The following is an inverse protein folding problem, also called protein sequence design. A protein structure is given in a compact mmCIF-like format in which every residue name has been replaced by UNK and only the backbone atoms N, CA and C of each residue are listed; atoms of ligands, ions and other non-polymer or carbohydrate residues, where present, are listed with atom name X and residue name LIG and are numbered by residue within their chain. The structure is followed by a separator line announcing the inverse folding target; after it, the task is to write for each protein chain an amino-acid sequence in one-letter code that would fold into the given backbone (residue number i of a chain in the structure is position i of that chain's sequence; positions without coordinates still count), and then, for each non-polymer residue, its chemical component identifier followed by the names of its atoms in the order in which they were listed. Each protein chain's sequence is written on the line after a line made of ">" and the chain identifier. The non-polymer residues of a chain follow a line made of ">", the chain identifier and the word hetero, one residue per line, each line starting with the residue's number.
data_IF_014776922898
#
_entry.id   IF_014776922898
#
_cell.length_a   1.000
_cell.length_b   1.000
_cell.length_c   1.000
_cell.angle_alpha   90.00
_cell.angle_beta   90.00
_cell.angle_gamma   90.00
#
_symmetry.space_group_name_H-M   'P 1'
#
loop_
_entity.id
_entity.type
_entity.pdbx_description
1 polymer ?
#
# COMPACT_ATOMS: atom_id res chain seq x y z
N UNK A 1 19.31 -7.40 0.46
CA UNK A 1 17.43 -7.22 -0.32
C UNK A 1 17.50 -6.97 -1.45
N UNK A 2 16.90 -8.08 -1.71
CA UNK A 2 16.53 -8.60 -3.14
C UNK A 2 15.46 -7.93 -3.83
N UNK A 3 15.82 -7.11 -4.53
CA UNK A 3 15.31 -5.99 -5.57
C UNK A 3 13.75 -6.58 -6.18
N UNK A 4 13.71 -7.63 -5.91
CA UNK A 4 12.52 -8.84 -6.29
C UNK A 4 11.32 -8.09 -4.74
N UNK A 5 11.86 -8.11 -3.48
CA UNK A 5 10.96 -7.96 -2.45
C UNK A 5 10.31 -6.17 -2.36
N UNK A 6 11.19 -5.50 -2.94
CA UNK A 6 10.83 -3.94 -3.49
C UNK A 6 9.98 -3.84 -4.28
N UNK A 7 10.14 -4.54 -5.52
CA UNK A 7 9.37 -4.20 -6.68
C UNK A 7 7.48 -5.23 -6.25
N UNK A 8 7.75 -6.04 -5.66
CA UNK A 8 6.23 -6.64 -5.20
C UNK A 8 5.71 -5.70 -4.34
N UNK A 9 6.64 -5.32 -3.51
CA UNK A 9 5.81 -4.14 -2.00
C UNK A 9 5.23 -2.77 -3.20
N UNK A 10 6.31 -2.06 -4.17
CA UNK A 10 5.48 -1.33 -4.84
C UNK A 10 3.95 -1.29 -5.77
N UNK A 11 4.45 -2.44 -6.22
CA UNK A 11 2.86 -2.92 -6.80
C UNK A 11 1.50 -3.39 -6.04
N UNK A 12 2.00 -3.59 -4.57
CA UNK A 12 1.05 -3.77 -3.63
C UNK A 12 0.62 -2.34 -3.59
N UNK A 13 1.05 -1.87 -3.21
CA UNK A 13 1.01 -0.07 -2.95
C UNK A 13 0.46 0.51 -3.69
N UNK A 14 0.84 0.40 -5.20
CA UNK A 14 -0.06 0.79 -6.43
C UNK A 14 -1.41 0.30 -6.56
N UNK A 15 -1.97 -0.68 -6.53
CA UNK A 15 -3.02 -1.46 -6.32
C UNK A 15 -4.09 -1.35 -5.16
N UNK A 16 -3.29 -0.98 -3.86
CA UNK A 16 -4.09 -0.69 -2.70
C UNK A 16 -4.57 0.94 -3.20
N UNK A 17 -3.67 1.57 -3.83
CA UNK A 17 -4.64 2.78 -3.77
C UNK A 17 -5.28 3.08 -5.10
N UNK A 18 -5.46 2.55 -6.07
CA UNK A 18 -6.34 2.22 -7.29
C UNK A 18 -7.37 1.78 -6.30
N UNK A 19 -7.57 0.59 -5.77
CA UNK A 19 -9.08 0.29 -5.08
C UNK A 19 -9.23 1.15 -3.72
N UNK A 20 -8.54 2.11 -3.39
CA UNK A 20 -8.89 3.09 -2.39
C UNK A 20 -9.48 4.33 -3.36
N UNK A 21 -8.97 4.68 -3.99
CA UNK A 21 -9.84 5.75 -4.97
C UNK A 21 -11.17 5.28 -5.29
N UNK A 22 -11.39 4.32 -6.11
CA UNK A 22 -12.39 3.17 -6.54
C UNK A 22 -13.57 3.18 -5.24
N UNK A 23 -12.98 2.99 -3.94
CA UNK A 23 -13.65 2.85 -2.46
C UNK A 23 -14.17 4.25 -2.22
N UNK A 24 -13.24 5.20 -2.12
CA UNK A 24 -13.42 6.61 -1.98
C UNK A 24 -14.67 7.40 -2.50
N UNK A 25 -14.22 6.81 -4.19
CA UNK A 25 -15.15 7.72 -5.05
C UNK A 25 -16.39 7.26 -4.61
N UNK A 26 -16.51 6.23 -4.12
CA UNK A 26 -18.19 5.57 -4.14
C UNK A 26 -18.62 6.43 -2.61
N UNK A 27 -17.79 6.54 -1.82
CA UNK A 27 -18.15 7.41 -0.61
C UNK A 27 -18.37 8.99 -0.66
N UNK A 28 -17.68 9.13 -1.85
CA UNK A 28 -18.10 10.87 -2.03
C UNK A 28 -16.69 11.38 -1.91
N UNK A 29 -15.70 10.51 -0.91
CA UNK A 29 -14.37 11.03 -0.99
C UNK A 29 -13.11 10.44 -1.93
N UNK A 30 -12.76 10.40 -3.08
CA UNK A 30 -11.78 9.60 -3.72
C UNK A 30 -10.81 10.02 -3.09
N UNK A 31 -10.34 11.35 -2.87
CA UNK A 31 -8.72 11.32 -2.25
C UNK A 31 -8.63 10.82 -0.81
N UNK A 32 -9.80 10.99 -0.55
CA UNK A 32 -9.73 10.48 1.17
C UNK A 32 -9.48 8.81 1.21
N UNK A 33 -10.51 8.39 0.45
CA UNK A 33 -10.41 6.81 0.49
C UNK A 33 -8.81 6.34 -0.30
N UNK A 34 -8.10 6.93 -1.14
CA UNK A 34 -6.83 6.69 -1.51
C UNK A 34 -5.88 7.01 -1.02
N UNK A 35 -5.44 8.22 -0.13
CA UNK A 35 -5.00 8.44 1.07
C UNK A 35 -4.66 7.33 1.92
N UNK A 36 -5.78 7.37 2.89
CA UNK A 36 -5.99 5.72 3.72
C UNK A 36 -6.32 4.50 3.26
N UNK A 37 -5.89 4.17 2.14
CA UNK A 37 -5.64 2.74 1.60
C UNK A 37 -4.01 2.76 1.37
N UNK A 38 -3.62 3.53 0.58
CA UNK A 38 -1.78 4.08 0.48
C UNK A 38 -1.40 4.10 1.86
N UNK A 39 -1.42 4.73 3.07
CA UNK A 39 -1.15 4.87 4.16
C UNK A 39 -1.16 3.35 4.90
N UNK A 40 -2.29 2.50 4.31
CA UNK A 40 -2.55 1.65 5.41
C UNK A 40 -1.46 0.21 4.72
N UNK A 41 -1.26 0.35 3.23
CA UNK A 41 -0.26 0.07 2.75
C UNK A 41 0.83 -0.29 2.80
N UNK A 42 1.45 1.02 2.48
CA UNK A 42 2.40 1.68 3.18
C UNK A 42 2.91 0.95 4.41
N UNK A 43 2.09 1.59 5.65
CA UNK A 43 2.64 0.69 7.17
C UNK A 43 2.62 -0.65 6.82
N UNK A 44 1.73 -1.32 6.13
CA UNK A 44 1.62 -2.74 6.04
C UNK A 44 3.69 -3.63 5.66
N UNK A 45 4.05 -2.66 4.44
CA UNK A 45 5.05 -2.50 3.76
C UNK A 45 6.58 -2.39 4.54
N UNK A 46 6.33 -1.35 5.35
CA UNK A 46 7.16 -0.92 6.58
C UNK A 46 7.51 -2.44 7.57
N UNK A 47 6.32 -2.79 8.10
CA UNK A 47 6.28 -3.70 8.80
C UNK A 47 6.56 -5.62 8.36
N UNK A 48 6.29 -5.37 6.79
CA UNK A 48 6.92 -6.70 6.38
C UNK A 48 8.31 -6.80 6.03
N UNK A 49 8.48 -5.32 6.24
CA UNK A 49 10.33 -5.44 5.58
C UNK A 49 11.01 -5.70 6.97
N UNK A 50 10.42 -4.52 8.08
CA UNK A 50 11.04 -4.84 9.35
C UNK A 50 11.20 -6.51 9.95
N UNK A 51 9.95 -7.45 10.08
CA UNK A 51 9.54 -8.71 10.38
C UNK A 51 10.73 -9.22 9.97
N UNK A 52 10.99 -9.16 8.35
CA UNK A 52 11.49 -9.88 7.46
C UNK A 52 12.78 -9.49 7.29
N UNK A 53 13.78 -8.71 8.02
CA UNK A 53 15.05 -7.98 8.00
C UNK A 53 15.50 -8.75 8.92
N UNK A 54 14.84 -9.45 9.81
CA UNK A 54 15.93 -10.44 10.48
C UNK A 54 16.08 -11.99 10.08
N UNK A 55 15.89 -12.11 9.00
CA UNK A 55 16.02 -13.49 8.65
C UNK A 55 17.01 -13.22 7.34
#
# INVERSE_FOLDING_TARGET
>A
MNKFRTVVSVIVMVIAAIVGFFIGASLGDALGGAILFALIAGFACVIYTLDNRER
#
